data_IF_558628067302
#
_entry.id   IF_558628067302
#
_cell.length_a   1.000
_cell.length_b   1.000
_cell.length_c   1.000
_cell.angle_alpha   90.00
_cell.angle_beta   90.00
_cell.angle_gamma   90.00
#
_symmetry.space_group_name_H-M   'P 1'
#
loop_
_entity.id
_entity.type
_entity.pdbx_description
1 polymer ?
#
# COMPACT_ATOMS: atom_id res chain seq x y z
N UNK A 1 0.79 -22.50 -13.44
CA UNK A 1 0.01 -21.18 -15.40
C UNK A 1 0.65 -20.14 -15.35
N UNK A 2 0.72 -19.97 -16.53
CA UNK A 2 1.78 -18.59 -16.97
C UNK A 2 0.42 -17.84 -17.11
N UNK A 3 1.06 -16.43 -16.03
CA UNK A 3 0.40 -15.44 -16.28
C UNK A 3 0.90 -14.43 -17.37
N UNK A 4 -0.51 -14.36 -17.96
CA UNK A 4 -0.78 -13.54 -19.55
C UNK A 4 -0.74 -12.16 -19.35
N UNK A 5 -0.04 -11.61 -19.88
CA UNK A 5 0.56 -10.54 -20.15
C UNK A 5 -0.16 -9.93 -20.90
N UNK A 6 -0.67 -8.75 -20.93
CA UNK A 6 -1.12 -8.33 -21.96
C UNK A 6 0.16 -7.79 -23.15
N UNK A 7 -0.02 -8.66 -24.67
CA UNK A 7 0.78 -8.49 -25.36
C UNK A 7 0.73 -6.55 -26.27
N UNK A 8 -0.23 -6.12 -26.11
CA UNK A 8 -0.10 -5.27 -27.00
C UNK A 8 0.11 -4.29 -26.59
N UNK A 9 1.33 -3.51 -27.30
CA UNK A 9 1.89 -1.91 -27.10
C UNK A 9 1.24 -0.89 -26.52
N UNK A 10 0.21 -0.59 -27.55
CA UNK A 10 -0.93 0.40 -27.23
C UNK A 10 -1.42 0.55 -26.29
N UNK A 11 -2.01 -0.83 -25.51
CA UNK A 11 -2.14 -0.57 -24.39
C UNK A 11 -1.51 -0.18 -22.89
N UNK A 12 -0.01 -1.13 -23.18
CA UNK A 12 0.77 -0.27 -22.22
C UNK A 12 1.25 1.33 -22.45
N UNK A 13 1.41 1.67 -23.89
CA UNK A 13 1.35 3.13 -24.28
C UNK A 13 0.15 4.11 -23.52
N UNK A 14 -0.94 3.58 -23.61
CA UNK A 14 -2.25 4.25 -23.04
C UNK A 14 -2.33 3.80 -21.30
N UNK A 15 -1.91 2.76 -20.34
CA UNK A 15 -1.46 3.19 -19.45
C UNK A 15 -0.52 3.52 -19.18
N UNK A 16 0.50 4.03 -19.89
CA UNK A 16 1.60 4.94 -19.34
C UNK A 16 1.30 6.54 -19.61
N UNK A 17 0.67 6.89 -20.63
CA UNK A 17 0.11 8.08 -21.10
C UNK A 17 -0.73 9.02 -20.03
N UNK A 18 -1.43 8.16 -18.63
CA UNK A 18 -1.91 9.01 -17.21
C UNK A 18 -2.73 8.15 -16.74
N UNK A 19 -2.33 7.20 -16.08
CA UNK A 19 -2.96 6.74 -15.13
C UNK A 19 -2.81 7.65 -14.30
N UNK A 20 -4.11 8.41 -13.93
CA UNK A 20 -4.46 9.76 -13.21
C UNK A 20 -4.86 8.86 -11.52
N UNK A 21 -4.44 7.71 -11.38
CA UNK A 21 -4.17 7.24 -10.39
C UNK A 21 -2.88 7.64 -9.50
N UNK A 22 -2.20 7.27 -10.19
CA UNK A 22 -0.36 7.79 -9.62
C UNK A 22 -0.06 9.06 -9.17
N UNK A 23 -0.68 9.89 -10.13
CA UNK A 23 -0.49 11.71 -9.59
C UNK A 23 -1.41 12.32 -8.78
N UNK A 24 -2.12 11.37 -7.73
CA UNK A 24 -2.84 11.78 -6.89
C UNK A 24 -2.82 10.80 -5.50
N UNK A 25 -1.57 10.08 -5.87
CA UNK A 25 -1.29 8.46 -4.51
C UNK A 25 -0.27 9.74 -4.02
N UNK A 26 -0.06 10.37 -2.67
CA UNK A 26 1.04 10.87 -2.15
C UNK A 26 0.69 10.50 -0.43
N UNK A 27 2.07 10.76 0.42
CA UNK A 27 2.18 10.27 1.68
C UNK A 27 2.47 11.86 2.02
N UNK A 28 2.44 11.62 3.45
CA UNK A 28 2.77 13.54 3.84
C UNK A 28 3.03 13.16 5.13
N UNK A 29 4.01 12.94 5.90
CA UNK A 29 4.70 13.14 7.76
C UNK A 29 4.43 13.79 8.19
N UNK A 30 3.66 14.90 8.90
CA UNK A 30 3.64 16.11 9.69
C UNK A 30 3.13 15.64 11.04
N UNK A 31 4.26 16.54 11.75
CA UNK A 31 3.82 15.96 12.82
C UNK A 31 3.93 14.68 13.45
N UNK A 32 3.10 14.26 14.17
CA UNK A 32 2.97 12.81 14.81
C UNK A 32 1.99 12.10 13.93
N UNK A 33 1.57 12.62 12.72
CA UNK A 33 0.70 11.78 11.67
C UNK A 33 1.40 11.70 10.60
N UNK A 34 0.59 10.23 10.22
CA UNK A 34 1.19 9.84 8.36
C UNK A 34 -0.35 10.22 8.02
N UNK A 35 -0.09 11.46 6.91
CA UNK A 35 -1.57 11.20 5.82
C UNK A 35 -1.01 10.39 4.69
N UNK A 36 -2.01 9.56 3.99
CA UNK A 36 -2.09 8.73 3.02
C UNK A 36 -3.00 9.11 2.07
N UNK A 37 -2.69 10.09 0.95
CA UNK A 37 -3.65 9.64 -0.02
C UNK A 37 -3.52 8.45 -0.61
N UNK A 38 -4.73 7.61 -1.21
CA UNK A 38 -4.78 6.29 -1.80
C UNK A 38 -6.35 6.36 -2.60
N UNK A 39 -6.00 5.68 -3.72
CA UNK A 39 -7.10 5.22 -4.08
C UNK A 39 -7.53 3.56 -3.46
N UNK A 40 -8.48 3.35 -3.30
CA UNK A 40 -9.11 1.51 -2.89
C UNK A 40 -10.70 1.61 -3.55
N UNK A 41 -10.78 -0.35 -3.91
CA UNK A 41 -11.66 -0.78 -3.98
C UNK A 41 -12.65 -0.71 -3.17
N UNK A 42 -13.72 0.61 -3.82
CA UNK A 42 -15.07 -0.26 -3.18
C UNK A 42 -15.62 -1.51 -2.61
N UNK A 43 -16.06 -1.60 -2.00
CA UNK A 43 -16.96 -3.16 -1.70
C UNK A 43 -18.27 -2.93 -2.47
N UNK A 44 -18.30 -3.67 -3.35
CA UNK A 44 -19.82 -4.08 -4.28
C UNK A 44 -19.60 -2.85 -5.45
N UNK A 45 -18.31 -2.20 -5.49
CA UNK A 45 -18.19 -1.37 -6.56
C UNK A 45 -17.05 -2.32 -7.96
N UNK A 46 -17.26 -1.97 -8.86
CA UNK A 46 -16.21 -2.16 -10.03
C UNK A 46 -15.77 -0.38 -9.91
N UNK A 47 -15.78 0.19 -9.48
CA UNK A 47 -15.13 1.51 -9.12
C UNK A 47 -14.33 1.55 -8.35
N UNK A 48 -12.98 2.43 -8.10
CA UNK A 48 -12.16 3.11 -7.38
C UNK A 48 -12.31 4.47 -6.78
N UNK A 49 -12.39 4.49 -5.82
CA UNK A 49 -12.34 6.01 -4.65
C UNK A 49 -11.22 6.29 -4.33
N UNK A 50 -11.08 7.86 -4.45
CA UNK A 50 -10.01 8.23 -3.90
C UNK A 50 -10.27 8.38 -2.02
N UNK A 51 -9.61 8.07 -1.40
CA UNK A 51 -9.73 8.43 0.20
C UNK A 51 -8.31 8.53 0.48
N UNK A 52 -8.33 9.90 1.80
CA UNK A 52 -7.00 10.04 2.81
C UNK A 52 -7.56 9.88 3.51
N UNK A 53 -6.60 8.95 4.15
CA UNK A 53 -6.63 8.33 5.55
C UNK A 53 -5.06 9.36 6.31
N UNK A 54 -5.97 9.70 7.56
CA UNK A 54 -5.00 9.99 8.73
C UNK A 54 -4.62 9.09 9.67
N UNK A 55 -3.38 9.07 9.89
CA UNK A 55 -2.94 7.54 10.60
C UNK A 55 -2.26 8.56 11.92
N UNK A 56 -2.43 8.42 13.37
CA UNK A 56 -2.45 8.61 14.01
C UNK A 56 -1.08 7.55 14.50
N UNK A 57 0.55 8.07 14.34
CA UNK A 57 1.41 7.12 14.45
C UNK A 57 2.26 7.22 15.83
N UNK A 58 1.57 7.77 17.23
CA UNK A 58 1.45 7.45 18.41
C UNK A 58 0.80 6.28 18.49
N UNK A 59 -0.32 5.76 18.26
CA UNK A 59 -1.01 4.62 18.83
C UNK A 59 -0.98 3.39 17.73
N UNK A 60 0.55 3.51 16.67
CA UNK A 60 0.82 2.80 15.94
C UNK A 60 1.43 1.22 16.80
N UNK A 61 1.12 0.15 16.62
CA UNK A 61 1.58 -1.17 16.99
C UNK A 61 2.56 -1.43 16.66
N UNK A 62 2.18 -2.15 15.13
CA UNK A 62 3.17 -2.79 14.18
C UNK A 62 2.14 -2.49 12.40
N UNK A 63 2.89 -2.59 11.53
CA UNK A 63 2.86 -2.22 10.51
C UNK A 63 3.88 -3.14 9.25
N UNK A 64 2.80 -4.46 8.53
CA UNK A 64 3.38 -5.19 7.62
C UNK A 64 2.65 -5.43 6.61
N UNK A 65 2.99 -6.50 6.32
CA UNK A 65 1.74 -7.48 4.85
C UNK A 65 0.40 -7.51 6.05
N UNK A 66 -0.61 -8.54 5.70
CA UNK A 66 -1.88 -8.73 6.22
C UNK A 66 -1.51 -9.89 6.91
N UNK A 67 -0.98 -11.00 6.17
CA UNK A 67 -0.52 -12.37 7.02
C UNK A 67 0.47 -12.15 7.81
N UNK A 68 1.66 -11.67 8.00
CA UNK A 68 2.44 -11.07 9.47
C UNK A 68 1.53 -10.54 10.30
N UNK A 69 0.20 -9.68 9.90
CA UNK A 69 -0.46 -9.09 11.07
C UNK A 69 -1.85 -9.99 11.87
N UNK A 70 -1.93 -11.07 11.29
CA UNK A 70 -2.91 -12.47 11.29
C UNK A 70 -4.35 -11.80 10.22
N UNK A 71 -3.92 -10.94 9.67
CA UNK A 71 -5.03 -10.25 9.17
C UNK A 71 -5.64 -10.46 7.47
N UNK A 72 -6.75 -10.57 7.48
CA UNK A 72 -7.25 -10.62 5.95
C UNK A 72 -6.91 -9.29 4.71
N UNK A 73 -6.68 -9.70 3.29
CA UNK A 73 -6.87 -8.29 2.60
C UNK A 73 -8.02 -7.48 2.82
N UNK A 74 -8.10 -6.26 2.78
CA UNK A 74 -9.13 -5.43 3.49
C UNK A 74 -10.25 -4.74 2.57
N UNK A 75 -9.28 -4.55 1.29
CA UNK A 75 -9.60 -3.97 -0.03
C UNK A 75 -10.11 -5.10 -0.66
N UNK A 76 -11.47 -4.93 -1.66
CA UNK A 76 -11.94 -6.27 -2.84
C UNK A 76 -10.96 -6.66 -3.17
N UNK A 77 -11.16 -7.97 -3.75
CA UNK A 77 -10.60 -8.12 -5.39
C UNK A 77 -11.51 -8.19 -6.29
N UNK A 78 -11.01 -6.82 -7.60
CA UNK A 78 -12.04 -6.84 -8.85
C UNK A 78 -11.79 -7.62 -9.64
N UNK A 79 -13.28 -8.38 -10.22
CA UNK A 79 -12.86 -8.91 -10.90
C UNK A 79 -13.51 -8.40 -13.07
N UNK A 80 -13.00 -8.29 -13.67
CA UNK A 80 -13.50 -7.74 -14.70
C UNK A 80 -13.27 -8.50 -15.90
N UNK A 81 -13.87 -8.19 -16.70
CA UNK A 81 -13.98 -8.99 -18.53
C UNK A 81 -12.42 -8.82 -18.92
N UNK A 82 -11.61 -8.02 -18.25
CA UNK A 82 -9.86 -7.82 -18.87
C UNK A 82 -9.01 -8.01 -17.49
N UNK A 83 -9.79 -8.41 -16.37
CA UNK A 83 -8.55 -9.42 -15.92
C UNK A 83 -9.22 -9.03 -14.55
N UNK A 84 -8.22 -9.86 -13.55
CA UNK A 84 -8.19 -9.60 -12.20
C UNK A 84 -8.00 -8.54 -11.06
N UNK A 85 -7.96 -7.95 -10.67
CA UNK A 85 -6.91 -6.63 -9.91
C UNK A 85 -7.64 -7.17 -8.49
N UNK A 86 -5.92 -7.30 -7.87
CA UNK A 86 -6.14 -7.75 -6.57
C UNK A 86 -5.20 -6.77 -5.95
N UNK A 87 -5.34 -6.32 -4.83
CA UNK A 87 -4.99 -4.99 -3.80
C UNK A 87 -3.35 -5.56 -3.19
N UNK A 88 -2.43 -5.03 -2.95
CA UNK A 88 -1.14 -5.44 -2.87
C UNK A 88 -1.22 -4.49 -1.41
N UNK A 89 -1.60 -4.81 -0.76
CA UNK A 89 -1.23 -4.42 0.93
C UNK A 89 -0.26 -4.26 2.10
N UNK A 90 -0.05 -3.01 2.27
CA UNK A 90 0.63 -2.94 3.89
C UNK A 90 -0.76 -2.36 4.65
N UNK A 91 -0.42 -3.00 5.68
CA UNK A 91 -1.52 -2.81 6.97
C UNK A 91 -0.62 -2.14 8.22
N UNK A 92 -1.60 -0.97 8.74
CA UNK A 92 -0.81 -0.43 9.85
C UNK A 92 -2.17 -0.90 11.06
N UNK A 93 -1.71 -1.53 12.14
CA UNK A 93 -2.56 -1.92 13.37
C UNK A 93 -1.86 -1.39 14.45
N UNK A 94 -3.35 -0.69 14.87
CA UNK A 94 -3.32 0.32 15.92
C UNK A 94 -4.21 -0.73 17.66
N UNK A 95 -3.33 0.84 18.29
CA UNK A 95 -3.40 0.14 19.73
C UNK A 95 -5.34 0.13 20.05
N UNK A 96 -6.45 0.86 19.26
CA UNK A 96 -7.74 0.33 19.46
C UNK A 96 -7.88 -0.75 18.38
N UNK A 97 -7.07 -1.58 18.13
CA UNK A 97 -7.37 -2.61 17.12
C UNK A 97 -8.02 -2.23 15.74
N UNK A 98 -7.95 -1.22 15.44
CA UNK A 98 -8.11 -0.37 13.83
C UNK A 98 -7.20 -1.24 13.15
N UNK A 99 -7.42 -1.38 11.90
CA UNK A 99 -6.49 -1.60 11.28
C UNK A 99 -6.91 -0.81 9.58
N UNK A 100 -5.78 -0.06 9.13
CA UNK A 100 -5.75 0.78 7.99
C UNK A 100 -5.03 0.14 7.16
N UNK A 101 -5.69 -0.89 6.00
CA UNK A 101 -4.75 -0.78 4.64
C UNK A 101 -3.99 0.35 4.28
N UNK A 102 -3.60 0.05 3.35
CA UNK A 102 -2.77 0.55 1.96
C UNK A 102 -2.76 -0.17 1.29
N UNK A 103 -2.72 0.51 -0.49
CA UNK A 103 -2.82 -0.20 -1.43
C UNK A 103 -1.63 -0.08 -1.89
N UNK A 104 -0.55 -0.40 -1.76
CA UNK A 104 1.03 -0.08 -2.30
C UNK A 104 1.14 0.13 -3.65
N UNK A 105 0.34 -0.63 -5.02
CA UNK A 105 0.15 -1.08 -5.73
C UNK A 105 0.78 0.03 -6.82
N UNK A 106 0.07 1.25 -6.59
CA UNK A 106 0.59 2.76 -7.21
C UNK A 106 2.29 3.13 -6.64
N UNK A 107 2.73 2.41 -5.70
CA UNK A 107 3.69 3.10 -5.49
C UNK A 107 5.28 2.21 -6.04
N UNK A 108 5.97 3.19 -6.05
CA UNK A 108 7.09 2.53 -6.37
C UNK A 108 7.76 1.32 -4.81
N UNK A 109 8.83 0.70 -5.70
CA UNK A 109 9.37 -0.53 -4.07
C UNK A 109 10.44 0.62 -3.28
N UNK A 110 11.50 1.59 -3.86
CA UNK A 110 12.21 2.72 -3.45
C UNK A 110 11.21 3.85 -2.54
N UNK A 111 9.87 4.47 -3.12
CA UNK A 111 8.56 5.33 -2.02
C UNK A 111 8.61 4.43 -0.68
N UNK A 112 7.90 2.82 -1.49
CA UNK A 112 7.47 2.09 0.21
C UNK A 112 8.77 1.98 1.02
N UNK A 113 9.90 1.64 0.61
CA UNK A 113 11.11 1.55 1.69
C UNK A 113 11.21 2.75 2.16
N UNK A 114 11.67 3.89 1.66
CA UNK A 114 11.47 5.35 2.06
C UNK A 114 10.73 5.89 3.19
N UNK A 115 9.55 5.17 3.08
CA UNK A 115 8.40 5.80 3.90
C UNK A 115 8.74 4.72 4.96
N UNK A 116 8.89 3.38 5.15
CA UNK A 116 9.31 2.53 5.79
C UNK A 116 10.35 2.94 7.05
N UNK A 117 11.54 3.45 6.35
CA UNK A 117 12.62 3.96 6.70
C UNK A 117 12.04 5.21 7.51
N UNK A 118 11.48 6.33 7.14
CA UNK A 118 10.99 7.14 7.65
C UNK A 118 9.99 7.45 9.03
N UNK A 119 9.30 5.84 8.79
CA UNK A 119 8.38 5.82 9.93
C UNK A 119 9.35 5.64 10.94
N UNK A 120 10.83 4.16 10.94
CA UNK A 120 11.77 4.15 11.70
C UNK A 120 12.37 5.38 12.36
N UNK A 121 12.82 6.16 11.37
CA UNK A 121 13.74 6.79 12.19
C UNK A 121 12.92 8.11 12.93
N UNK A 122 11.53 8.32 12.74
CA UNK A 122 10.85 9.16 13.39
C UNK A 122 9.63 8.18 14.19
N UNK A 123 10.04 7.64 14.54
CA UNK A 123 9.18 7.16 15.40
C UNK A 123 9.32 5.44 16.35
N UNK A 124 10.85 4.96 16.10
CA UNK A 124 11.42 3.37 16.19
C UNK A 124 10.27 2.66 15.58
N UNK A 125 9.38 2.75 15.22
CA UNK A 125 8.96 1.04 14.28
C UNK A 125 9.23 0.74 13.40
N UNK A 126 9.67 -0.52 13.63
CA UNK A 126 10.07 -1.60 11.99
C UNK A 126 9.16 -2.23 11.70
N UNK A 127 8.90 -2.36 10.55
CA UNK A 127 8.32 -3.39 9.70
C UNK A 127 7.92 -4.66 10.44
N UNK A 128 7.38 -5.45 9.65
CA UNK A 128 7.71 -7.09 10.01
C UNK A 128 8.34 -7.35 9.47
N UNK A 129 8.75 -8.80 9.66
CA UNK A 129 10.06 -9.02 8.56
C UNK A 129 9.84 -9.76 7.36
N UNK A 130 8.63 -9.84 6.75
CA UNK A 130 8.45 -10.64 5.43
C UNK A 130 8.40 -9.35 4.65
N UNK A 131 7.84 -8.28 5.08
CA UNK A 131 7.79 -6.93 4.53
C UNK A 131 9.06 -6.13 4.69
N UNK A 132 10.30 -6.29 5.15
CA UNK A 132 11.38 -6.05 5.57
C UNK A 132 12.29 -6.75 4.68
N UNK A 133 12.46 -7.63 4.24
CA UNK A 133 12.91 -8.68 3.41
C UNK A 133 12.33 -8.20 1.59
N UNK A 134 11.02 -7.78 1.31
CA UNK A 134 10.41 -7.37 0.39
C UNK A 134 11.03 -6.39 0.25
N UNK A 135 10.99 -5.58 0.94
CA UNK A 135 11.96 -4.12 0.68
C UNK A 135 13.16 -3.96 0.53
N UNK A 136 13.81 -5.14 1.13
CA UNK A 136 15.62 -4.90 1.21
C UNK A 136 15.82 -4.24 2.08
N UNK A 137 15.51 -3.85 3.43
CA UNK A 137 15.82 -3.01 4.54
C UNK A 137 16.10 -3.96 6.16
N UNK A 138 16.20 -5.27 6.08
CA UNK A 138 16.41 -6.07 6.98
C UNK A 138 17.92 -6.05 7.38
N UNK A 139 18.90 -5.18 6.87
CA UNK A 139 19.86 -4.90 7.54
C UNK A 139 20.19 -3.30 7.84
N UNK A 140 19.22 -2.49 7.71
CA UNK A 140 19.48 -1.19 7.71
C UNK A 140 19.06 -0.55 8.89
N UNK A 141 18.25 -1.31 9.71
CA UNK A 141 17.62 -1.06 11.56
C UNK A 141 18.30 -1.88 12.46
N UNK A 142 19.99 -2.24 12.02
CA UNK A 142 20.57 -2.50 12.91
C UNK A 142 20.96 -1.21 13.29
#
# INVERSE_FOLDING_TARGET
MKKIRPQNPIYLILCILMPWRYLNTYYIVKNDDLIISRYYARKNSNTFDRKVDKLDMKKLMKFGLPKELGSTIQEPTIHGAKGTYISQEIQFYFKDQTIIAWNVRPYTKKQIRQLAELIYIRYGFMACDELQKILGIDHMFK
#
